data_IF_386802467401
#
_entry.id   IF_386802467401
#
_cell.length_a   1.000
_cell.length_b   1.000
_cell.length_c   1.000
_cell.angle_alpha   90.00
_cell.angle_beta   90.00
_cell.angle_gamma   90.00
#
_symmetry.space_group_name_H-M   'P 1'
#
loop_
_entity.id
_entity.type
_entity.pdbx_description
1 polymer ?
#
# COMPACT_ATOMS: atom_id res chain seq x y z
N UNK A 1 -9.11 -38.98 -5.21
CA UNK A 1 -8.87 -39.80 -3.75
C UNK A 1 -8.03 -38.43 -2.84
N UNK A 2 -8.17 -36.93 -3.05
CA UNK A 2 -8.19 -35.92 -2.21
C UNK A 2 -9.24 -35.03 -1.89
N UNK A 3 -10.49 -35.07 -2.88
CA UNK A 3 -11.51 -34.27 -2.37
C UNK A 3 -12.34 -35.07 -1.39
N UNK A 4 -12.53 -36.21 -1.34
CA UNK A 4 -12.69 -36.75 0.20
C UNK A 4 -12.87 -36.47 0.98
N UNK A 5 -11.25 -36.08 1.44
CA UNK A 5 -10.58 -36.02 2.62
C UNK A 5 -11.14 -34.29 2.76
N UNK A 6 -11.28 -33.55 2.32
CA UNK A 6 -11.90 -32.37 2.57
C UNK A 6 -13.24 -32.42 2.87
N UNK A 7 -14.25 -32.74 2.50
CA UNK A 7 -15.53 -32.85 2.56
C UNK A 7 -15.83 -33.40 3.92
N UNK A 8 -15.07 -34.97 4.09
CA UNK A 8 -15.46 -35.45 5.52
C UNK A 8 -15.18 -34.05 6.76
N UNK A 9 -13.63 -33.17 6.62
CA UNK A 9 -13.66 -32.59 7.45
C UNK A 9 -14.48 -31.49 7.89
N UNK A 10 -15.23 -31.02 6.26
CA UNK A 10 -16.11 -29.58 6.92
C UNK A 10 -17.40 -30.41 7.65
N UNK A 11 -17.81 -31.54 7.01
CA UNK A 11 -18.45 -32.45 7.90
C UNK A 11 -18.40 -32.48 9.45
N UNK A 12 -17.14 -32.64 9.81
CA UNK A 12 -16.98 -32.92 11.30
C UNK A 12 -16.96 -31.37 12.09
N UNK A 13 -16.48 -30.49 11.07
CA UNK A 13 -16.73 -29.17 11.66
C UNK A 13 -17.73 -28.62 11.61
N UNK A 14 -19.14 -29.01 10.53
CA UNK A 14 -20.65 -28.40 10.87
C UNK A 14 -21.36 -29.33 12.22
N UNK A 15 -21.14 -30.40 11.80
CA UNK A 15 -21.44 -31.42 13.07
C UNK A 15 -21.06 -31.14 14.52
N UNK A 16 -19.90 -30.47 14.80
CA UNK A 16 -18.79 -30.42 16.05
C UNK A 16 -19.75 -29.19 16.35
N UNK A 17 -19.38 -28.38 15.40
CA UNK A 17 -20.65 -26.87 15.22
C UNK A 17 -22.26 -27.01 15.95
N UNK A 18 -22.83 -27.81 15.60
CA UNK A 18 -24.16 -28.29 15.51
C UNK A 18 -24.70 -28.88 16.46
N UNK A 19 -23.24 -29.77 17.17
CA UNK A 19 -23.46 -30.18 18.79
C UNK A 19 -23.48 -29.41 19.56
N UNK A 20 -22.65 -28.49 19.78
CA UNK A 20 -22.04 -27.04 20.63
C UNK A 20 -23.16 -26.30 20.52
N UNK A 21 -23.71 -25.92 19.55
CA UNK A 21 -25.22 -25.27 19.28
C UNK A 21 -26.07 -25.94 19.98
N UNK A 22 -26.27 -27.07 19.91
CA UNK A 22 -27.43 -28.13 20.86
C UNK A 22 -27.06 -27.99 22.03
N UNK A 23 -25.93 -28.22 22.10
CA UNK A 23 -25.26 -28.27 23.95
C UNK A 23 -25.94 -27.31 24.61
N UNK A 24 -25.51 -25.75 24.06
CA UNK A 24 -25.46 -24.27 24.57
C UNK A 24 -27.32 -24.12 24.42
N UNK A 25 -28.65 -24.64 23.72
CA UNK A 25 -29.56 -24.47 23.83
C UNK A 25 -30.10 -25.75 25.26
N UNK A 26 -29.80 -26.94 24.94
CA UNK A 26 -30.31 -28.22 26.17
C UNK A 26 -29.99 -27.98 27.57
N UNK A 27 -28.57 -27.22 27.64
CA UNK A 27 -28.37 -27.04 29.00
C UNK A 27 -28.90 -26.85 29.64
N UNK A 28 -29.73 -25.36 29.95
CA UNK A 28 -30.70 -24.66 30.76
C UNK A 28 -31.95 -25.90 30.93
N UNK A 29 -32.49 -26.44 29.95
CA UNK A 29 -33.40 -27.09 30.07
C UNK A 29 -33.21 -28.17 31.12
N UNK A 30 -31.70 -29.02 30.72
CA UNK A 30 -31.56 -29.76 31.82
C UNK A 30 -31.54 -29.63 32.90
N UNK A 31 -30.99 -28.32 33.20
CA UNK A 31 -30.59 -27.82 34.75
C UNK A 31 -32.29 -27.40 35.20
N UNK A 32 -33.27 -27.02 34.20
CA UNK A 32 -34.93 -27.07 35.21
C UNK A 32 -35.10 -27.78 35.52
N UNK A 33 -34.56 -29.34 35.38
CA UNK A 33 -35.27 -30.90 36.57
C UNK A 33 -34.15 -30.68 37.41
N UNK A 34 -33.19 -29.99 37.84
CA UNK A 34 -32.50 -30.20 38.97
C UNK A 34 -33.64 -29.87 39.94
N UNK A 35 -33.69 -30.76 41.73
CA UNK A 35 -34.35 -30.33 42.69
C UNK A 35 -34.13 -29.30 43.27
N UNK A 36 -34.96 -28.29 43.63
CA UNK A 36 -35.07 -26.72 44.39
C UNK A 36 -34.07 -26.99 45.88
N UNK A 37 -33.76 -28.29 46.35
CA UNK A 37 -32.41 -28.05 46.98
C UNK A 37 -31.13 -27.59 46.51
N UNK A 38 -30.82 -28.02 44.92
CA UNK A 38 -29.36 -27.57 44.65
C UNK A 38 -29.55 -26.42 43.60
N UNK A 39 -30.52 -25.74 43.41
CA UNK A 39 -30.63 -24.85 42.56
C UNK A 39 -30.03 -23.13 42.70
N UNK A 40 -29.73 -22.96 44.34
CA UNK A 40 -28.22 -22.28 44.30
C UNK A 40 -26.98 -22.00 43.63
N UNK A 41 -26.54 -23.30 43.25
CA UNK A 41 -25.26 -24.01 42.69
C UNK A 41 -25.97 -23.75 41.47
N UNK A 42 -26.85 -24.21 40.97
CA UNK A 42 -26.94 -24.43 39.23
C UNK A 42 -26.33 -23.45 38.35
N UNK A 43 -26.49 -22.12 38.71
CA UNK A 43 -25.98 -21.21 38.17
C UNK A 43 -23.95 -21.13 37.49
N UNK A 44 -23.57 -21.33 38.83
CA UNK A 44 -21.78 -21.41 38.93
C UNK A 44 -21.98 -23.18 37.78
N UNK A 45 -22.33 -23.90 38.78
CA UNK A 45 -22.59 -25.16 36.99
C UNK A 45 -22.48 -25.22 35.88
N UNK A 46 -23.61 -24.33 35.65
CA UNK A 46 -23.97 -24.04 34.28
C UNK A 46 -22.81 -23.07 33.75
N UNK A 47 -22.28 -21.88 34.38
CA UNK A 47 -21.76 -20.95 34.00
C UNK A 47 -20.15 -21.76 33.50
N UNK A 48 -19.79 -22.92 34.20
CA UNK A 48 -18.74 -23.65 34.34
C UNK A 48 -18.63 -24.65 32.86
N UNK A 49 -19.43 -25.13 33.14
CA UNK A 49 -20.07 -26.10 32.24
C UNK A 49 -19.72 -25.33 30.54
N UNK A 50 -20.27 -24.54 30.67
CA UNK A 50 -20.82 -23.37 29.36
C UNK A 50 -19.41 -23.08 28.91
N UNK A 51 -18.46 -22.27 29.57
CA UNK A 51 -16.74 -22.56 29.78
C UNK A 51 -15.86 -23.34 29.03
N UNK A 52 -16.49 -24.32 30.01
CA UNK A 52 -15.45 -25.99 29.53
C UNK A 52 -16.05 -26.34 27.86
N UNK A 53 -17.27 -25.80 27.11
CA UNK A 53 -17.82 -26.39 26.29
C UNK A 53 -17.41 -25.57 25.08
N UNK A 54 -16.89 -24.05 25.15
CA UNK A 54 -16.81 -22.89 25.17
C UNK A 54 -14.96 -23.40 24.61
N UNK A 55 -14.58 -23.56 25.29
CA UNK A 55 -13.03 -23.71 25.86
C UNK A 55 -13.05 -25.04 24.70
N UNK A 56 -13.40 -26.30 24.79
CA UNK A 56 -13.35 -27.19 23.76
C UNK A 56 -13.27 -26.91 22.22
N UNK A 57 -14.36 -25.78 22.40
CA UNK A 57 -14.65 -25.33 20.75
C UNK A 57 -13.88 -24.46 20.43
N UNK A 58 -13.42 -23.54 20.79
CA UNK A 58 -12.23 -22.76 20.43
C UNK A 58 -11.30 -23.64 20.57
N UNK A 59 -10.49 -24.39 21.26
CA UNK A 59 -9.40 -25.24 20.40
C UNK A 59 -9.71 -26.26 19.69
N UNK A 60 -11.23 -26.35 19.04
CA UNK A 60 -10.80 -27.47 17.87
C UNK A 60 -11.57 -26.53 16.63
N UNK A 61 -11.45 -24.76 16.68
CA UNK A 61 -11.62 -23.77 15.37
C UNK A 61 -9.91 -23.80 15.57
N UNK A 62 -9.12 -23.03 16.39
CA UNK A 62 -7.76 -23.40 16.34
C UNK A 62 -6.99 -24.46 15.87
N UNK A 63 -7.67 -25.68 16.10
CA UNK A 63 -6.60 -26.59 15.23
C UNK A 63 -7.16 -26.73 13.62
N UNK A 64 -8.57 -26.73 13.65
CA UNK A 64 -8.75 -26.55 12.14
C UNK A 64 -8.15 -24.95 11.36
N UNK A 65 -7.91 -24.58 12.13
CA UNK A 65 -7.40 -22.96 11.05
C UNK A 65 -6.22 -23.31 11.34
N UNK A 66 -5.83 -23.90 12.41
CA UNK A 66 -4.47 -24.50 12.15
C UNK A 66 -3.92 -25.05 10.77
N UNK A 67 -4.05 -26.28 10.42
CA UNK A 67 -4.21 -27.31 9.61
C UNK A 67 -4.56 -26.52 8.21
N UNK A 68 -5.50 -25.30 8.27
CA UNK A 68 -5.85 -24.95 6.83
C UNK A 68 -5.30 -23.88 6.82
N UNK A 69 -4.45 -23.08 7.36
CA UNK A 69 -3.29 -22.56 7.26
C UNK A 69 -1.95 -22.96 7.04
N UNK A 70 -1.26 -23.83 8.03
CA UNK A 70 -0.37 -24.48 7.32
C UNK A 70 -0.19 -25.15 5.93
N UNK A 71 -1.38 -25.01 5.16
CA UNK A 71 -1.24 -25.84 3.66
C UNK A 71 -0.76 -24.50 2.89
N UNK A 72 -1.51 -23.44 3.44
CA UNK A 72 -1.29 -22.09 2.16
C UNK A 72 -0.07 -20.96 3.06
N UNK A 73 0.63 -20.82 4.28
CA UNK A 73 1.47 -19.89 4.78
C UNK A 73 2.85 -20.86 5.53
N UNK A 74 3.62 -20.76 5.71
CA UNK A 74 4.82 -20.98 6.50
C UNK A 74 4.04 -20.90 7.50
N UNK A 75 4.98 -22.47 8.25
CA UNK A 75 4.55 -22.46 9.68
C UNK A 75 4.85 -21.58 10.80
N UNK A 76 6.09 -20.52 10.11
CA UNK A 76 6.48 -20.00 10.96
C UNK A 76 5.53 -18.39 11.66
N UNK A 77 4.63 -18.03 10.76
CA UNK A 77 3.81 -17.13 10.35
C UNK A 77 2.34 -17.70 11.15
N UNK A 78 1.97 -18.99 10.77
CA UNK A 78 0.46 -19.53 11.79
C UNK A 78 0.78 -19.41 12.93
N UNK A 79 1.82 -19.48 13.56
CA UNK A 79 1.80 -19.66 15.04
C UNK A 79 1.36 -18.16 16.15
N UNK A 80 2.29 -17.69 15.59
CA UNK A 80 1.55 -15.65 16.05
C UNK A 80 -0.05 -15.34 15.95
N UNK A 81 -0.24 -16.00 14.71
CA UNK A 81 -1.59 -15.64 14.29
C UNK A 81 -2.65 -16.64 14.90
N UNK A 82 -2.70 -17.43 14.99
CA UNK A 82 -3.17 -17.98 15.99
C UNK A 82 -3.18 -17.48 17.61
N UNK A 83 -2.05 -17.23 17.81
CA UNK A 83 -1.71 -16.97 19.19
C UNK A 83 -2.96 -15.90 19.23
N UNK A 84 -2.69 -14.61 18.55
CA UNK A 84 -3.88 -13.73 18.86
C UNK A 84 -5.06 -13.77 18.84
N UNK A 85 -5.55 -15.03 17.81
CA UNK A 85 -7.14 -15.44 17.83
C UNK A 85 -7.01 -15.97 18.85
N UNK A 86 -6.33 -17.32 19.71
CA UNK A 86 -6.54 -17.56 20.87
C UNK A 86 -6.75 -15.92 22.16
N UNK A 87 -5.81 -15.76 21.91
CA UNK A 87 -5.95 -14.57 23.16
C UNK A 87 -7.62 -13.89 23.20
N UNK A 88 -8.08 -13.61 21.84
CA UNK A 88 -9.43 -12.75 21.73
C UNK A 88 -10.29 -13.87 21.85
N UNK A 89 -10.30 -15.22 21.48
CA UNK A 89 -11.06 -16.27 21.92
C UNK A 89 -11.07 -16.77 23.90
N UNK A 90 -10.24 -16.77 24.21
CA UNK A 90 -9.68 -16.82 25.66
C UNK A 90 -10.82 -15.57 26.38
N UNK A 91 -10.87 -14.48 26.06
CA UNK A 91 -11.12 -13.05 26.46
C UNK A 91 -12.66 -13.00 26.23
N UNK A 92 -13.38 -13.73 25.30
CA UNK A 92 -14.76 -13.90 24.53
C UNK A 92 -15.47 -14.87 25.55
N UNK A 93 -14.73 -16.17 25.99
CA UNK A 93 -14.97 -17.03 26.90
C UNK A 93 -15.11 -16.45 28.28
N UNK A 94 -14.12 -15.57 28.95
CA UNK A 94 -13.93 -15.31 29.95
C UNK A 94 -15.57 -14.11 30.40
N UNK A 95 -15.84 -13.28 29.32
CA UNK A 95 -16.78 -12.21 29.60
C UNK A 95 -18.05 -13.08 29.54
N UNK A 96 -18.17 -14.29 28.66
CA UNK A 96 -19.59 -14.97 28.54
C UNK A 96 -19.37 -16.17 30.24
N UNK A 97 -18.12 -16.58 30.55
CA UNK A 97 -18.68 -16.91 32.01
C UNK A 97 -18.90 -15.97 33.31
N UNK A 98 -18.43 -14.98 33.21
CA UNK A 98 -18.53 -14.02 33.69
C UNK A 98 -19.73 -13.32 33.52
N UNK A 99 -20.33 -13.18 32.91
CA UNK A 99 -22.46 -13.04 32.39
C UNK A 99 -23.06 -14.22 32.93
N UNK A 100 -22.69 -14.87 32.97
CA UNK A 100 -23.76 -16.49 33.48
C UNK A 100 -23.56 -16.19 34.69
N UNK A 101 -22.62 -15.93 34.90
CA UNK A 101 -22.27 -15.49 36.50
C UNK A 101 -22.95 -14.22 37.33
N UNK A 102 -23.80 -13.86 36.80
CA UNK A 102 -24.14 -12.67 37.03
C UNK A 102 -23.25 -11.63 37.28
N UNK A 103 -22.21 -11.49 36.93
CA UNK A 103 -21.19 -10.43 36.64
C UNK A 103 -21.55 -8.80 36.13
N UNK A 104 -21.87 -7.50 36.63
CA UNK A 104 -22.01 -6.85 35.65
C UNK A 104 -20.77 -6.15 34.99
N UNK A 105 -20.86 -6.90 33.60
CA UNK A 105 -20.05 -6.45 32.58
C UNK A 105 -19.71 -5.14 31.84
N UNK A 106 -20.58 -4.54 32.04
CA UNK A 106 -21.14 -3.08 32.02
C UNK A 106 -19.20 -2.19 31.67
N UNK A 107 -18.82 -2.18 32.68
CA UNK A 107 -17.05 -1.80 33.03
C UNK A 107 -16.24 -2.10 32.40
N UNK A 108 -16.22 -3.53 32.20
CA UNK A 108 -15.49 -4.38 31.43
C UNK A 108 -15.33 -4.51 30.42
N UNK A 109 -16.82 -4.11 29.78
CA UNK A 109 -16.96 -3.56 28.15
C UNK A 109 -16.92 -2.57 28.00
N UNK A 110 -16.83 -1.16 29.22
CA UNK A 110 -16.70 0.06 28.67
C UNK A 110 -14.79 0.36 28.59
N UNK A 111 -13.87 -0.48 29.45
CA UNK A 111 -12.84 -0.58 29.95
C UNK A 111 -11.98 -1.05 28.51
N UNK A 112 -12.79 -2.46 27.84
CA UNK A 112 -12.48 -3.03 26.55
C UNK A 112 -12.64 -2.12 25.43
N UNK A 113 -13.77 -1.18 24.89
CA UNK A 113 -14.01 -0.41 23.95
C UNK A 113 -12.60 0.73 24.13
N UNK A 114 -12.33 1.46 25.55
CA UNK A 114 -11.62 2.35 25.59
C UNK A 114 -9.65 1.36 24.96
N UNK A 115 -9.98 -0.02 25.71
CA UNK A 115 -8.32 -0.34 24.97
C UNK A 115 -8.22 -0.30 23.69
N UNK A 116 -9.71 -1.19 23.12
CA UNK A 116 -9.91 -1.22 21.44
C UNK A 116 -9.53 -0.25 20.89
N UNK A 117 -10.06 1.48 21.35
CA UNK A 117 -9.86 2.28 20.66
C UNK A 117 -8.38 2.93 20.55
N UNK A 118 -7.36 2.65 21.42
CA UNK A 118 -6.15 2.89 21.43
C UNK A 118 -5.71 1.85 20.80
N UNK A 119 -5.52 0.59 20.53
CA UNK A 119 -5.17 -0.38 20.07
C UNK A 119 -5.70 -0.06 18.50
N UNK A 120 -6.42 0.29 18.05
CA UNK A 120 -7.35 0.81 16.81
C UNK A 120 -6.13 1.70 16.23
N UNK A 121 -6.42 2.80 17.42
CA UNK A 121 -5.38 4.01 16.68
C UNK A 121 -3.49 3.80 16.70
N UNK A 122 -3.05 2.56 17.26
CA UNK A 122 -1.72 2.24 17.40
C UNK A 122 -1.46 1.35 15.81
N UNK A 123 -2.75 0.81 15.36
CA UNK A 123 -2.61 -0.11 14.49
C UNK A 123 -3.16 0.54 12.81
N UNK A 124 -3.48 2.46 13.15
CA UNK A 124 -3.92 2.67 12.30
C UNK A 124 -3.23 3.22 10.56
N UNK A 125 -2.08 2.61 10.65
CA UNK A 125 -1.43 3.09 9.87
C UNK A 125 -1.39 1.40 8.90
N UNK A 126 -1.28 0.44 9.58
CA UNK A 126 -1.12 -0.77 8.73
C UNK A 126 -2.88 -0.73 8.20
N UNK A 127 -3.79 -0.63 9.16
CA UNK A 127 -5.19 -0.37 8.54
C UNK A 127 -5.39 0.23 7.01
N UNK A 128 -5.05 1.63 7.67
CA UNK A 128 -4.87 2.74 6.36
C UNK A 128 -3.90 2.05 4.97
N UNK A 129 -2.79 1.09 5.02
CA UNK A 129 -2.28 0.89 3.59
C UNK A 129 -3.26 -0.49 3.44
N UNK A 130 -3.66 -1.39 4.43
CA UNK A 130 -4.80 -2.32 3.69
C UNK A 130 -5.98 -1.42 2.97
N UNK A 131 -6.67 -1.05 3.55
CA UNK A 131 -7.81 -0.53 2.61
C UNK A 131 -7.48 0.64 1.59
N UNK A 132 -6.21 1.21 1.45
CA UNK A 132 -5.75 1.65 0.77
C UNK A 132 -5.20 0.67 -0.63
N UNK A 133 -4.73 -0.15 -0.40
CA UNK A 133 -4.40 -1.52 -1.53
C UNK A 133 -5.77 -2.44 -1.84
N UNK A 134 -6.90 -2.34 -1.04
CA UNK A 134 -8.29 -2.75 -1.96
C UNK A 134 -9.09 -1.76 -2.48
N UNK A 135 -8.70 -0.08 -2.15
CA UNK A 135 -9.46 0.53 -2.91
C UNK A 135 -8.46 0.65 -4.42
N UNK A 136 -7.09 0.41 -4.74
CA UNK A 136 -6.35 0.48 -5.59
C UNK A 136 -6.66 -0.52 -6.24
N UNK A 137 -7.46 -1.58 -5.97
CA UNK A 137 -7.33 -2.59 -6.64
C UNK A 137 -8.52 -2.80 -7.43
N UNK A 138 -9.57 -2.23 -6.25
CA UNK A 138 -11.31 -1.75 -6.88
C UNK A 138 -11.34 -0.80 -7.85
N UNK A 139 -10.41 0.24 -7.26
CA UNK A 139 -10.46 1.42 -8.44
C UNK A 139 -9.95 1.49 -10.10
N UNK A 140 -8.80 0.91 -9.95
CA UNK A 140 -7.74 0.78 -10.66
C UNK A 140 -7.46 2.23 -11.79
N UNK A 141 -6.52 2.93 -10.75
CA UNK A 141 -6.19 4.11 -11.10
C UNK A 141 -5.33 4.08 -11.95
N UNK A 142 -4.19 3.05 -11.97
CA UNK A 142 -3.47 2.37 -12.88
C UNK A 142 -3.24 0.42 -12.63
N UNK A 143 -2.89 0.09 -13.13
CA UNK A 143 -2.80 -1.10 -13.23
C UNK A 143 -0.95 -1.94 -13.10
N UNK A 144 -1.00 -3.36 -13.03
CA UNK A 144 0.67 -3.86 -13.23
C UNK A 144 0.59 -3.95 -14.28
N UNK A 145 2.04 -3.64 -15.01
CA UNK A 145 2.21 -3.08 -16.74
C UNK A 145 2.46 -1.68 -17.14
N UNK A 146 1.33 -1.16 -16.28
CA UNK A 146 1.35 0.65 -16.05
C UNK A 146 2.96 1.13 -16.21
N UNK A 147 3.26 2.39 -16.87
CA UNK A 147 4.20 3.15 -16.70
C UNK A 147 3.78 4.34 -15.70
N UNK A 148 4.51 4.47 -14.24
CA UNK A 148 3.77 5.74 -13.84
C UNK A 148 5.16 6.32 -13.08
N UNK A 149 4.70 7.65 -13.41
CA UNK A 149 5.11 8.75 -12.42
C UNK A 149 4.40 9.24 -11.06
N UNK A 150 4.91 8.93 -10.15
CA UNK A 150 4.24 9.17 -8.80
C UNK A 150 5.46 10.30 -7.60
N UNK A 151 4.49 11.08 -7.30
CA UNK A 151 5.23 12.78 -6.50
C UNK A 151 4.29 12.57 -5.25
N UNK A 152 4.67 12.67 -4.05
CA UNK A 152 4.00 12.54 -2.93
C UNK A 152 5.35 13.37 -2.06
N UNK A 153 3.94 14.24 -1.39
CA UNK A 153 5.15 15.17 -0.47
C UNK A 153 5.83 14.55 0.94
N UNK A 154 5.88 13.05 0.93
CA UNK A 154 6.66 12.48 1.95
C UNK A 154 7.60 12.08 1.58
N UNK A 155 8.13 11.91 0.35
CA UNK A 155 9.13 11.44 -0.01
C UNK A 155 10.23 13.11 -1.09
N UNK A 156 9.58 13.99 -0.65
CA UNK A 156 9.83 15.58 -1.21
C UNK A 156 11.16 16.11 -0.04
N UNK A 157 11.13 15.42 0.60
CA UNK A 157 12.78 16.01 2.06
C UNK A 157 14.39 15.67 1.48
N UNK A 158 14.41 14.85 0.46
CA UNK A 158 16.04 15.39 0.18
C UNK A 158 15.89 16.71 -0.78
N UNK A 159 16.19 17.56 0.11
CA UNK A 159 16.92 18.99 -0.16
C UNK A 159 18.22 18.90 -1.35
N UNK A 160 18.00 19.25 -2.33
CA UNK A 160 19.36 18.69 -3.24
C UNK A 160 20.58 19.46 -2.71
N UNK A 161 21.83 18.55 -2.59
CA UNK A 161 23.10 19.00 -2.27
C UNK A 161 23.06 20.09 -3.04
N UNK A 162 22.74 20.60 -4.07
CA UNK A 162 22.84 21.93 -4.57
C UNK A 162 21.94 22.88 -4.65
N UNK A 163 22.54 24.35 -4.03
CA UNK A 163 21.52 25.58 -4.70
C UNK A 163 20.92 25.57 -5.81
N UNK A 164 19.90 25.74 -5.71
CA UNK A 164 19.22 26.12 -7.03
C UNK A 164 19.57 27.02 -7.46
N UNK A 165 20.21 27.14 -8.66
CA UNK A 165 20.52 28.51 -9.68
C UNK A 165 19.39 29.64 -9.41
N UNK A 166 19.45 31.03 -8.96
CA UNK A 166 18.57 31.80 -8.36
C UNK A 166 17.67 32.00 -9.64
N UNK A 167 17.85 31.81 -10.74
CA UNK A 167 17.08 31.80 -12.09
C UNK A 167 16.30 30.69 -12.71
N UNK A 168 16.67 29.75 -11.90
CA UNK A 168 15.47 28.20 -12.49
C UNK A 168 14.67 27.82 -11.64
N UNK A 169 13.41 28.30 -12.47
CA UNK A 169 11.89 27.70 -11.97
C UNK A 169 12.17 26.71 -12.02
N UNK A 170 13.05 25.42 -12.02
CA UNK A 170 12.92 23.78 -12.02
C UNK A 170 12.60 23.86 -10.70
N UNK A 171 11.32 23.43 -10.64
CA UNK A 171 10.61 22.82 -9.66
C UNK A 171 11.21 21.63 -9.68
N UNK A 172 12.28 20.94 -8.70
CA UNK A 172 12.63 20.06 -7.96
C UNK A 172 11.72 19.00 -7.40
N UNK A 173 11.07 18.50 -8.26
CA UNK A 173 9.66 17.52 -7.91
C UNK A 173 10.35 16.24 -7.71
N UNK A 174 10.64 15.53 -7.25
CA UNK A 174 11.14 14.35 -6.81
C UNK A 174 10.02 13.44 -7.08
N UNK A 175 10.12 12.52 -8.43
CA UNK A 175 9.40 11.97 -8.93
C UNK A 175 9.68 10.49 -8.76
N UNK A 176 9.32 9.45 -8.65
CA UNK A 176 8.86 8.05 -8.43
C UNK A 176 8.84 7.79 -9.93
N UNK A 177 9.82 7.08 -10.63
CA UNK A 177 8.83 6.49 -12.51
C UNK A 177 9.54 5.43 -12.57
N UNK A 178 8.68 4.71 -12.71
CA UNK A 178 8.56 3.38 -13.47
C UNK A 178 7.50 2.47 -13.95
N UNK A 179 8.01 1.18 -14.04
CA UNK A 179 7.00 0.79 -14.47
C UNK A 179 5.64 -0.07 -12.74
N UNK A 180 4.48 -0.49 -12.78
CA UNK A 180 3.99 -0.87 -11.48
C UNK A 180 4.02 -2.37 -12.09
N UNK A 181 5.16 -3.27 -11.02
CA UNK A 181 4.95 -4.70 -10.97
C UNK A 181 3.55 -5.64 -10.45
N UNK A 182 3.28 -4.85 -9.42
CA UNK A 182 2.26 -5.37 -8.65
C UNK A 182 1.45 -4.98 -7.59
N UNK A 183 0.38 -4.84 -7.32
CA UNK A 183 -0.16 -4.20 -5.64
C UNK A 183 -0.81 -5.18 -5.04
N UNK A 184 -0.39 -5.29 -3.84
CA UNK A 184 0.00 -5.86 -2.78
C UNK A 184 -1.23 -5.09 -2.24
N UNK A 185 -2.08 -5.93 -0.79
CA UNK A 185 -2.58 -5.14 -0.05
C UNK A 185 -2.04 -4.37 0.89
N UNK A 186 -1.03 -4.40 0.26
CA UNK A 186 0.08 -3.49 1.85
C UNK A 186 0.50 -2.81 1.07
N UNK A 187 1.58 -2.53 -0.02
CA UNK A 187 2.38 -2.34 -0.94
C UNK A 187 2.12 -2.05 -2.41
N UNK A 188 2.33 -0.99 -2.93
CA UNK A 188 2.26 -1.22 -4.65
C UNK A 188 4.33 -1.27 -5.04
N UNK A 189 4.51 -2.02 -5.89
CA UNK A 189 6.04 -2.73 -6.21
C UNK A 189 6.09 -1.92 -7.33
N UNK A 190 6.53 -0.94 -7.91
CA UNK A 190 7.26 -0.23 -8.72
C UNK A 190 8.73 -0.82 -8.68
N UNK A 191 9.37 -0.98 -10.52
CA UNK A 191 10.70 -1.08 -10.84
C UNK A 191 11.03 -0.07 -11.67
N UNK A 192 11.79 0.35 -11.69
CA UNK A 192 12.86 1.77 -12.55
C UNK A 192 13.28 1.62 -13.27
N UNK A 193 13.21 2.12 -14.33
CA UNK A 193 13.85 1.82 -15.25
C UNK A 193 16.01 1.57 -15.34
N UNK A 194 16.12 1.27 -14.19
CA UNK A 194 17.62 1.16 -13.87
C UNK A 194 17.18 -0.49 -13.10
N UNK A 195 16.13 -1.22 -13.35
CA UNK A 195 16.02 -2.05 -12.89
C UNK A 195 15.75 -2.37 -10.98
N UNK A 196 15.98 -0.91 -10.28
CA UNK A 196 15.57 -1.15 -8.81
C UNK A 196 13.93 -1.08 -8.57
N UNK A 197 14.10 -1.97 -7.53
CA UNK A 197 12.21 -2.51 -7.18
C UNK A 197 12.33 -1.50 -5.76
N UNK A 198 11.05 -0.96 -6.05
CA UNK A 198 10.93 -0.16 -4.94
C UNK A 198 9.36 -0.41 -4.44
N UNK A 199 8.76 -0.83 -3.06
CA UNK A 199 7.74 -0.83 -2.81
C UNK A 199 7.13 0.39 -2.12
N UNK A 200 5.90 0.45 -1.86
CA UNK A 200 5.47 2.40 -1.55
C UNK A 200 4.44 1.76 -1.28
N UNK A 201 4.11 2.21 0.30
CA UNK A 201 2.90 1.80 0.99
C UNK A 201 2.05 2.33 0.27
N UNK A 202 0.33 1.66 0.24
CA UNK A 202 -0.22 2.05 -0.80
C UNK A 202 -0.99 3.30 0.04
N UNK A 203 -1.34 3.47 1.38
CA UNK A 203 -1.72 5.04 1.87
C UNK A 203 -0.88 6.09 1.09
N UNK A 204 0.47 5.93 0.79
CA UNK A 204 1.38 7.25 0.32
C UNK A 204 1.24 7.44 -1.07
N UNK A 205 0.80 6.08 -1.42
CA UNK A 205 0.19 6.44 -3.26
C UNK A 205 -1.02 6.60 -3.05
N UNK A 206 -2.20 6.53 -2.38
CA UNK A 206 -3.38 7.21 -2.66
C UNK A 206 -3.11 8.74 -2.28
N UNK A 207 -2.27 9.15 -1.41
CA UNK A 207 -2.18 10.83 -1.15
C UNK A 207 -1.24 10.96 -1.83
N UNK A 208 -0.72 10.97 -3.39
CA UNK A 208 0.27 11.15 -4.09
C UNK A 208 -0.05 11.54 -5.36
N UNK A 209 0.28 12.55 -5.97
CA UNK A 209 -0.05 12.61 -7.47
C UNK A 209 0.35 11.57 -8.03
N UNK A 210 -0.18 10.80 -8.98
CA UNK A 210 0.45 9.75 -10.06
C UNK A 210 -0.36 10.11 -11.52
N UNK A 211 1.01 10.11 -11.90
CA UNK A 211 0.37 10.37 -13.70
C UNK A 211 0.91 8.67 -14.32
N UNK A 212 -0.57 8.37 -15.07
CA UNK A 212 -0.24 7.32 -15.65
C UNK A 212 -0.01 7.48 -17.21
N UNK A 213 1.13 6.29 -17.55
CA UNK A 213 1.82 6.60 -18.89
C UNK A 213 1.88 7.89 -19.41
N UNK A 214 3.00 8.54 -18.99
CA UNK A 214 2.93 10.12 -19.38
C UNK A 214 3.93 9.88 -20.63
N UNK A 215 3.88 11.16 -21.44
CA UNK A 215 4.06 11.16 -22.73
C UNK A 215 5.78 11.20 -22.76
N UNK A 216 6.27 10.27 -22.63
CA UNK A 216 7.95 10.07 -22.73
C UNK A 216 8.95 10.83 -23.97
N UNK A 217 7.83 10.88 -24.86
CA UNK A 217 8.77 11.13 -25.94
C UNK A 217 9.09 13.08 -26.36
N UNK A 218 9.07 13.72 -24.70
CA UNK A 218 9.62 15.14 -24.56
C UNK A 218 10.47 14.95 -23.91
N UNK A 219 11.78 15.94 -24.23
CA UNK A 219 12.62 16.42 -23.62
C UNK A 219 12.77 17.99 -23.64
N UNK A 220 12.81 18.44 -22.14
CA UNK A 220 13.05 19.81 -21.85
C UNK A 220 14.30 20.25 -21.53
N UNK A 221 14.91 20.86 -22.28
CA UNK A 221 15.98 21.63 -21.73
C UNK A 221 16.13 23.23 -22.15
N UNK A 222 16.99 23.91 -21.20
CA UNK A 222 16.86 25.14 -20.60
C UNK A 222 18.25 25.93 -20.66
N UNK A 223 18.67 26.63 -20.93
CA UNK A 223 19.91 27.16 -21.43
C UNK A 223 19.77 28.89 -21.48
N UNK A 224 20.89 29.16 -20.16
CA UNK A 224 20.86 30.78 -19.99
C UNK A 224 21.99 30.96 -21.36
N UNK A 225 21.52 32.31 -22.09
CA UNK A 225 22.40 32.74 -22.78
C UNK A 225 22.83 34.51 -22.11
N UNK A 226 24.03 34.96 -22.43
CA UNK A 226 24.14 36.60 -22.82
C UNK A 226 22.89 37.10 -23.67
N UNK A 227 22.41 38.55 -23.33
CA UNK A 227 21.66 39.77 -24.40
C UNK A 227 21.97 39.59 -25.38
N UNK A 228 23.81 39.88 -25.38
CA UNK A 228 24.12 39.72 -26.63
C UNK A 228 24.17 38.43 -27.69
N UNK A 229 23.70 37.75 -27.49
CA UNK A 229 23.46 37.02 -28.36
C UNK A 229 21.97 37.13 -28.90
N UNK A 230 22.22 36.84 -30.35
CA UNK A 230 20.95 36.77 -30.95
C UNK A 230 19.70 35.62 -30.66
N UNK A 231 18.56 35.77 -30.77
CA UNK A 231 17.60 34.53 -30.10
C UNK A 231 17.48 33.77 -31.54
N UNK A 232 17.35 34.07 -32.50
CA UNK A 232 17.21 33.98 -34.53
C UNK A 232 18.39 33.21 -34.55
N UNK A 233 20.08 33.90 -34.28
CA UNK A 233 21.19 32.95 -34.42
C UNK A 233 20.76 31.53 -33.40
N UNK A 234 20.63 31.62 -32.20
CA UNK A 234 20.12 30.86 -31.34
C UNK A 234 19.00 29.50 -32.24
N UNK A 235 18.37 29.63 -32.88
CA UNK A 235 17.42 29.25 -33.03
C UNK A 235 17.60 28.43 -34.67
N UNK A 236 18.33 28.97 -35.36
CA UNK A 236 18.84 28.06 -36.55
C UNK A 236 20.18 27.25 -36.23
N UNK A 237 21.05 27.46 -34.94
CA UNK A 237 21.81 26.62 -34.32
C UNK A 237 21.21 25.31 -33.95
N UNK A 238 19.85 25.39 -33.19
CA UNK A 238 19.21 24.31 -32.95
C UNK A 238 18.97 23.51 -33.79
N UNK A 239 18.39 24.37 -34.74
CA UNK A 239 17.90 23.49 -36.00
C UNK A 239 18.71 22.93 -36.79
N UNK A 240 19.93 23.42 -36.83
CA UNK A 240 21.17 22.56 -37.06
C UNK A 240 21.66 21.26 -36.97
N UNK A 241 21.40 21.42 -35.22
CA UNK A 241 21.84 20.53 -34.14
C UNK A 241 20.87 19.50 -34.22
N UNK A 242 19.48 19.55 -34.51
CA UNK A 242 18.48 18.50 -34.17
C UNK A 242 18.39 18.10 -35.55
N UNK A 243 18.87 18.42 -36.98
CA UNK A 243 18.82 17.47 -37.94
C UNK A 243 19.78 16.28 -38.27
N UNK A 244 20.35 17.01 -37.30
CA UNK A 244 21.71 15.96 -37.24
C UNK A 244 21.40 15.00 -36.25
N UNK A 245 20.22 14.59 -35.16
CA UNK A 245 19.90 14.00 -34.13
C UNK A 245 18.55 13.05 -34.69
N UNK A 246 19.35 11.96 -35.51
CA UNK A 246 17.48 11.23 -35.86
C UNK A 246 16.52 10.89 -35.05
N UNK A 247 16.62 10.62 -33.93
CA UNK A 247 16.01 10.85 -33.17
C UNK A 247 14.86 11.95 -32.68
N UNK A 248 15.45 12.95 -32.88
CA UNK A 248 14.89 13.77 -32.82
C UNK A 248 13.94 14.69 -33.99
N UNK A 249 12.60 14.43 -33.81
CA UNK A 249 11.70 14.63 -34.88
C UNK A 249 10.73 16.20 -34.93
N UNK A 250 10.83 16.56 -33.88
CA UNK A 250 10.21 18.25 -33.45
C UNK A 250 10.93 18.77 -32.75
N UNK A 251 11.13 20.08 -32.64
CA UNK A 251 11.04 20.75 -31.33
C UNK A 251 10.44 22.67 -31.66
N UNK A 252 10.62 22.90 -30.14
CA UNK A 252 10.17 24.27 -30.09
C UNK A 252 11.19 25.31 -28.73
N UNK A 253 11.44 26.29 -29.49
CA UNK A 253 11.84 27.00 -29.07
C UNK A 253 11.16 28.15 -28.23
N UNK A 254 10.91 28.94 -26.62
CA UNK A 254 10.31 29.88 -25.83
C UNK A 254 11.50 30.39 -24.96
N UNK A 255 11.38 32.17 -24.95
CA UNK A 255 12.35 32.57 -23.91
C UNK A 255 11.33 32.63 -22.50
N UNK A 256 12.04 32.07 -21.72
CA UNK A 256 11.27 31.92 -20.03
C UNK A 256 11.66 33.09 -19.37
N UNK A 257 12.27 33.74 -19.29
CA UNK A 257 12.85 35.05 -18.64
C UNK A 257 14.01 35.71 -19.27
N UNK A 258 13.57 37.04 -19.00
CA UNK A 258 14.54 37.99 -19.31
C UNK A 258 15.40 38.91 -18.23
N UNK A 259 16.69 38.51 -18.01
CA UNK A 259 17.44 39.30 -17.55
C UNK A 259 17.75 40.52 -17.35
N UNK A 260 18.93 40.77 -16.85
CA UNK A 260 19.65 42.13 -17.15
C UNK A 260 20.62 41.78 -18.08
N UNK A 261 21.52 41.08 -17.68
CA UNK A 261 22.59 40.53 -18.73
C UNK A 261 21.83 39.47 -19.92
N UNK A 262 21.01 38.39 -18.76
CA UNK A 262 21.31 36.95 -19.56
C UNK A 262 19.88 36.81 -19.74
N UNK A 263 19.22 35.52 -21.01
CA UNK A 263 18.08 35.54 -20.94
C UNK A 263 17.90 33.62 -20.89
N UNK A 264 16.85 33.21 -20.23
CA UNK A 264 16.93 32.21 -20.29
C UNK A 264 15.92 31.34 -21.29
N UNK A 265 15.83 30.25 -22.05
CA UNK A 265 15.53 29.94 -23.37
C UNK A 265 15.35 27.98 -22.89
N UNK A 266 14.01 28.28 -23.43
CA UNK A 266 13.28 26.81 -22.99
C UNK A 266 13.44 26.14 -24.31
N UNK A 267 14.30 24.59 -24.65
CA UNK A 267 13.78 24.31 -25.63
C UNK A 267 13.38 22.49 -25.12
N UNK A 268 12.13 22.54 -26.09
CA UNK A 268 11.50 21.63 -26.10
C UNK A 268 11.82 20.41 -26.96
N UNK A 269 12.22 19.19 -27.09
CA UNK A 269 12.89 18.70 -28.32
C UNK A 269 11.26 17.24 -28.14
N UNK A 270 10.79 16.76 -29.28
CA UNK A 270 10.51 15.46 -29.35
C UNK A 270 11.09 14.69 -29.70
N UNK A 271 10.94 13.61 -29.63
CA UNK A 271 11.94 11.99 -29.37
C UNK A 271 11.21 11.07 -30.10
N UNK A 272 11.55 10.21 -31.10
CA UNK A 272 10.96 8.93 -31.46
C UNK A 272 12.32 7.89 -30.38
N UNK A 273 11.38 7.35 -29.71
CA UNK A 273 12.17 5.69 -28.91
C UNK A 273 11.98 6.31 -27.42
N UNK A 274 12.28 5.24 -26.71
CA UNK A 274 12.31 5.69 -25.10
C UNK A 274 13.62 6.21 -24.42
N UNK A 275 14.82 6.32 -25.12
CA UNK A 275 16.05 6.89 -25.13
C UNK A 275 15.99 8.29 -24.46
N UNK A 276 15.09 8.55 -24.02
CA UNK A 276 15.46 10.37 -23.17
C UNK A 276 16.73 10.43 -22.76
N UNK A 277 17.32 10.37 -22.33
CA UNK A 277 19.14 10.49 -21.47
C UNK A 277 19.91 10.34 -22.47
N UNK A 278 20.31 9.63 -22.97
CA UNK A 278 21.28 9.63 -24.56
C UNK A 278 20.90 10.79 -25.39
N UNK A 279 19.81 10.94 -26.04
CA UNK A 279 19.59 11.93 -26.55
C UNK A 279 19.44 13.55 -25.57
N UNK A 280 19.47 13.45 -25.21
CA UNK A 280 19.46 14.47 -24.22
C UNK A 280 20.86 14.81 -24.28
N UNK A 281 22.00 13.78 -24.08
CA UNK A 281 23.23 14.19 -23.52
C UNK A 281 24.15 14.47 -24.62
N UNK A 282 23.37 13.69 -26.01
CA UNK A 282 24.08 14.04 -27.02
C UNK A 282 23.27 15.31 -27.57
N UNK A 283 22.23 15.83 -27.78
CA UNK A 283 21.77 17.16 -27.66
C UNK A 283 22.57 18.16 -27.00
N UNK A 284 23.14 17.99 -25.66
CA UNK A 284 23.61 18.92 -24.62
C UNK A 284 25.18 19.00 -25.22
N UNK A 285 25.60 18.13 -25.73
CA UNK A 285 27.16 18.37 -25.90
C UNK A 285 27.02 18.86 -27.14
N UNK A 286 26.03 18.89 -28.34
CA UNK A 286 25.83 19.57 -29.61
C UNK A 286 26.04 20.57 -29.21
N UNK A 287 25.09 21.41 -28.65
CA UNK A 287 24.72 22.55 -28.09
C UNK A 287 26.06 23.55 -27.50
N UNK A 288 26.83 22.74 -26.57
CA UNK A 288 27.74 23.30 -26.38
C UNK A 288 28.88 23.47 -26.98
N UNK A 289 29.13 22.51 -28.12
CA UNK A 289 30.02 22.83 -28.99
C UNK A 289 29.46 24.40 -30.01
N UNK A 290 28.39 24.38 -30.33
CA UNK A 290 27.55 25.24 -30.66
C UNK A 290 28.19 26.62 -30.24
N UNK A 291 27.72 26.62 -28.87
CA UNK A 291 27.93 28.14 -28.10
C UNK A 291 29.40 28.67 -27.89
N UNK A 292 29.79 27.68 -28.29
CA UNK A 292 31.91 28.08 -28.63
C UNK A 292 31.97 29.38 -30.09
N UNK A 293 31.21 29.37 -30.35
CA UNK A 293 30.82 29.76 -31.96
C UNK A 293 30.20 31.21 -31.63
N UNK A 294 29.23 31.41 -30.85
CA UNK A 294 28.57 32.26 -30.29
C UNK A 294 29.11 33.22 -29.64
#
# INVERSE_FOLDING_TARGET
MEKTGIISRIWWIVLTGLILIALVFFLPRIFSIVPIAYRPYTGDIQALLFGVILYIALRFILKTLQTALERRIQKRYVRPLLFLVSIIGYFVILLAVLALLGVDLSSIILGSAFAGAIIGLAAQQILSNFFSGILLIWTRPFAPGDFIEFNSWQYSYMLPSYPPKYLSRDEFRWKIAGRVDDISMNFTTIVEDDGTVLKIPNSIVIQGATTVNPIRNKIQVRTELMNSVDYEVLKKNIESIVSKIKEITDFSTSVEEIGRETYLVKITLKITGEDTEGVRASFMESLLAARKGL
#
